data_IF_474315515741
#
_entry.id   IF_474315515741
#
_cell.length_a   1.000
_cell.length_b   1.000
_cell.length_c   1.000
_cell.angle_alpha   90.00
_cell.angle_beta   90.00
_cell.angle_gamma   90.00
#
_symmetry.space_group_name_H-M   'P 1'
#
loop_
_entity.id
_entity.type
_entity.pdbx_description
1 polymer ?
#
# COMPACT_ATOMS: atom_id res chain seq x y z
N UNK A 1 -15.92 5.39 11.70
CA UNK A 1 -14.95 5.44 11.52
C UNK A 1 -14.53 5.45 9.80
N UNK A 2 -13.28 6.54 9.13
CA UNK A 2 -13.67 6.90 8.04
C UNK A 2 -13.19 5.90 7.13
N UNK A 3 -12.74 5.37 5.66
CA UNK A 3 -12.49 4.33 5.03
C UNK A 3 -11.38 4.84 5.12
N UNK A 4 -10.21 5.58 5.18
CA UNK A 4 -8.73 6.28 5.55
C UNK A 4 -8.12 5.16 6.85
N UNK A 5 -8.77 5.21 7.78
CA UNK A 5 -8.64 4.68 8.90
C UNK A 5 -8.80 3.40 9.08
N UNK A 6 -9.73 2.27 8.06
CA UNK A 6 -9.72 1.36 7.89
C UNK A 6 -8.98 0.81 7.17
N UNK A 7 -8.63 1.39 6.07
CA UNK A 7 -7.64 1.10 5.25
C UNK A 7 -6.24 0.99 6.02
N UNK A 8 -6.09 2.28 7.18
CA UNK A 8 -4.86 1.80 7.90
C UNK A 8 -4.65 0.79 8.95
N UNK A 9 -5.82 0.11 9.39
CA UNK A 9 -5.84 -0.96 10.28
C UNK A 9 -5.70 -1.94 9.08
N UNK A 10 -6.06 -1.95 8.22
CA UNK A 10 -5.73 -3.49 7.10
C UNK A 10 -4.25 -3.57 7.14
N UNK A 11 -4.25 -1.99 6.66
CA UNK A 11 -2.63 -2.55 6.65
C UNK A 11 -1.62 -2.80 7.94
N UNK A 12 -1.93 -2.44 9.06
CA UNK A 12 -1.00 -2.49 10.30
C UNK A 12 -1.32 -4.28 10.40
N UNK A 13 -2.30 -4.75 10.68
CA UNK A 13 -3.21 -5.71 10.72
C UNK A 13 -2.41 -6.99 9.89
N UNK A 14 -2.23 -6.51 8.44
CA UNK A 14 -2.23 -7.63 7.14
C UNK A 14 -0.25 -7.55 6.86
N UNK A 15 -0.09 -6.33 6.68
CA UNK A 15 1.42 -6.30 6.55
C UNK A 15 2.09 -5.75 7.51
N UNK A 16 1.48 -6.09 9.20
CA UNK A 16 2.14 -6.06 10.22
C UNK A 16 3.29 -4.39 10.20
N UNK A 17 2.66 -3.47 9.83
CA UNK A 17 3.34 -2.00 10.43
C UNK A 17 2.93 -1.79 11.91
N UNK A 18 3.74 -1.53 12.59
CA UNK A 18 3.41 -0.96 13.89
C UNK A 18 2.83 0.39 13.88
N UNK A 19 2.43 0.50 15.24
CA UNK A 19 1.83 2.12 15.24
C UNK A 19 3.04 3.53 15.21
N UNK A 20 3.84 3.54 14.85
CA UNK A 20 4.65 4.30 14.14
C UNK A 20 4.58 4.57 12.69
N UNK A 21 4.92 3.58 12.44
CA UNK A 21 4.62 3.22 10.88
C UNK A 21 3.34 3.74 10.08
N UNK A 22 2.33 3.15 10.93
CA UNK A 22 1.03 3.54 10.85
C UNK A 22 0.72 4.90 10.81
N UNK A 23 1.40 5.56 11.69
CA UNK A 23 1.39 7.14 12.01
C UNK A 23 1.78 7.83 11.02
N UNK A 24 2.89 7.40 10.70
CA UNK A 24 4.04 7.88 9.07
C UNK A 24 2.70 7.68 7.87
N UNK A 25 2.32 6.76 7.60
CA UNK A 25 1.45 6.45 6.50
C UNK A 25 0.36 7.27 6.42
N UNK A 26 -0.15 7.12 7.43
CA UNK A 26 -1.73 7.91 7.22
C UNK A 26 -0.97 9.60 7.59
N UNK A 27 -0.02 10.04 7.43
CA UNK A 27 0.52 11.26 6.69
C UNK A 27 1.02 11.62 5.77
N UNK A 28 1.23 10.51 5.34
CA UNK A 28 2.43 10.16 3.69
C UNK A 28 1.44 9.80 2.57
N UNK A 29 -0.69 9.45 2.86
CA UNK A 29 -0.59 8.98 1.77
C UNK A 29 -1.92 9.46 1.69
N UNK A 30 -2.83 9.01 0.84
CA UNK A 30 -4.34 9.97 0.10
C UNK A 30 -5.08 8.94 -0.43
N UNK A 31 -6.41 8.95 -0.11
CA UNK A 31 -6.97 8.17 -1.31
C UNK A 31 -6.95 6.89 -0.69
N UNK A 32 -6.52 6.13 0.66
CA UNK A 32 -6.81 5.04 0.65
C UNK A 32 -8.11 3.98 0.42
N UNK A 33 -7.78 3.09 -0.26
CA UNK A 33 -9.66 2.15 -0.50
C UNK A 33 -8.71 0.70 -0.46
N UNK A 34 -9.94 -0.12 -0.10
CA UNK A 34 -9.93 -1.45 0.27
C UNK A 34 -11.38 -2.24 -0.45
N UNK A 35 -11.03 -2.98 -1.64
CA UNK A 35 -12.31 -3.93 -1.92
C UNK A 35 -12.04 -4.94 -1.79
N UNK A 36 -13.00 -5.54 -0.22
CA UNK A 36 -12.42 -7.04 -0.05
C UNK A 36 -13.32 -7.74 -0.69
N UNK A 37 -13.67 -7.64 -1.94
CA UNK A 37 -14.56 -8.35 -2.82
C UNK A 37 -13.21 -9.24 -3.73
N UNK A 38 -12.63 -8.43 -4.01
CA UNK A 38 -11.57 -8.32 -5.21
C UNK A 38 -10.20 -8.75 -4.45
N UNK A 39 -10.01 -8.28 -3.33
CA UNK A 39 -8.66 -8.16 -2.15
C UNK A 39 -7.74 -6.77 -2.85
N UNK A 40 -8.43 -5.88 -3.23
CA UNK A 40 -7.39 -4.66 -4.18
C UNK A 40 -7.45 -3.62 -2.79
N UNK A 41 -6.18 -3.49 -2.54
CA UNK A 41 -5.93 -2.14 -1.84
C UNK A 41 -5.37 -1.15 -2.92
N UNK A 42 -5.93 0.15 -2.36
CA UNK A 42 -5.06 1.30 -3.28
C UNK A 42 -4.47 2.52 -2.86
N UNK A 43 -3.96 3.07 -3.16
CA UNK A 43 -3.12 4.46 -2.54
C UNK A 43 -2.76 5.42 -2.77
N UNK A 44 -2.49 7.01 -2.86
CA UNK A 44 -2.01 7.77 -3.38
C UNK A 44 -0.56 8.30 -2.47
N UNK A 45 0.50 8.27 -2.69
CA UNK A 45 1.56 8.54 -1.73
C UNK A 45 1.34 10.32 -2.37
N UNK A 46 1.43 11.00 -1.59
CA UNK A 46 1.64 12.42 -1.23
C UNK A 46 2.76 13.10 -2.08
N UNK A 47 3.80 12.72 -1.36
CA UNK A 47 5.29 13.29 -2.01
C UNK A 47 5.36 12.96 -3.34
N UNK A 48 4.97 12.24 -3.67
CA UNK A 48 5.34 11.61 -5.64
C UNK A 48 4.54 11.46 -6.21
N UNK A 49 3.49 11.70 -5.84
CA UNK A 49 2.11 11.26 -6.49
C UNK A 49 2.11 10.16 -7.56
N UNK A 50 2.42 8.93 -7.04
CA UNK A 50 2.53 7.81 -7.14
C UNK A 50 1.25 6.73 -6.56
N UNK A 51 0.77 5.97 -7.41
CA UNK A 51 -0.24 5.46 -6.95
C UNK A 51 -0.03 4.10 -6.97
N UNK A 52 -0.11 3.10 -5.50
CA UNK A 52 -0.35 1.73 -5.83
C UNK A 52 -1.13 1.38 -5.02
N UNK A 53 -1.07 -0.08 -6.07
CA UNK A 53 -2.66 -0.86 -6.00
C UNK A 53 -1.58 -2.49 -5.90
N UNK A 54 -2.41 -2.86 -4.55
CA UNK A 54 -2.15 -4.04 -3.88
C UNK A 54 -3.01 -5.07 -4.70
N UNK A 55 -2.80 -6.01 -4.83
CA UNK A 55 -3.83 -7.56 -5.46
C UNK A 55 -3.35 -8.37 -4.46
N UNK A 56 -4.17 -8.56 -3.39
CA UNK A 56 -3.88 -9.91 -2.98
C UNK A 56 -4.60 -11.65 -4.10
N UNK A 57 -3.45 -12.07 -3.60
CA UNK A 57 -3.68 -13.63 -4.75
C UNK A 57 -3.03 -14.91 -3.49
N UNK A 58 -3.31 -16.13 -4.38
CA UNK A 58 -3.39 -17.10 -3.50
C UNK A 58 -1.69 -17.32 -3.25
N UNK A 59 -0.77 -17.09 -4.00
CA UNK A 59 0.43 -17.64 -4.12
C UNK A 59 1.49 -15.74 -3.63
N UNK A 60 0.75 -15.16 -3.10
CA UNK A 60 1.22 -14.03 -2.47
C UNK A 60 0.68 -12.26 -3.16
N UNK A 61 1.19 -11.52 -3.50
CA UNK A 61 0.69 -10.09 -3.78
C UNK A 61 0.88 -9.71 -5.47
N UNK A 62 -0.11 -9.27 -6.13
CA UNK A 62 0.54 -8.70 -6.94
C UNK A 62 0.66 -7.51 -7.16
N UNK A 63 1.62 -6.14 -7.73
CA UNK A 63 1.78 -4.77 -7.37
C UNK A 63 1.92 -4.33 -8.43
N UNK A 64 1.16 -2.92 -8.49
CA UNK A 64 1.37 -2.14 -9.58
C UNK A 64 1.67 -0.73 -9.07
N UNK A 65 2.48 -0.09 -9.75
CA UNK A 65 2.76 1.47 -9.45
C UNK A 65 2.22 2.18 -10.84
N UNK A 66 1.59 3.03 -10.60
CA UNK A 66 1.70 4.32 -11.65
C UNK A 66 1.39 6.02 -10.93
N UNK A 67 1.13 6.39 -12.19
CA UNK A 67 0.90 7.85 -11.52
C UNK A 67 1.85 8.74 -11.65
N UNK A 68 3.09 10.00 -11.35
CA UNK A 68 3.66 10.56 -11.79
C UNK A 68 5.22 9.38 -11.82
N UNK A 69 5.88 9.43 -13.18
CA UNK A 69 6.67 8.19 -13.36
C UNK A 69 6.06 6.93 -14.24
N UNK A 70 7.03 6.16 -14.34
CA UNK A 70 7.03 4.80 -15.01
C UNK A 70 6.02 4.20 -14.49
N UNK A 71 5.31 3.34 -15.47
CA UNK A 71 4.81 2.21 -14.86
C UNK A 71 5.22 1.29 -14.40
N UNK A 72 5.36 0.50 -12.94
CA UNK A 72 6.19 -0.73 -12.65
C UNK A 72 4.52 -2.04 -12.21
N UNK A 73 5.63 -3.23 -12.47
CA UNK A 73 4.45 -4.35 -11.90
C UNK A 73 5.25 -5.40 -11.55
N UNK A 74 4.72 -6.09 -10.48
CA UNK A 74 5.58 -7.27 -9.78
C UNK A 74 4.69 -7.83 -9.34
N UNK A 75 5.40 -9.08 -8.72
CA UNK A 75 4.20 -9.93 -7.90
C UNK A 75 5.32 -10.57 -6.45
N UNK A 76 5.01 -9.88 -5.57
CA UNK A 76 5.96 -10.31 -4.58
C UNK A 76 4.96 -11.85 -3.43
N UNK A 77 6.05 -12.66 -3.45
CA UNK A 77 5.64 -13.98 -2.47
C UNK A 77 5.16 -13.63 -1.15
N UNK A 78 5.40 -12.30 -0.12
CA UNK A 78 5.45 -12.55 0.88
C UNK A 78 4.70 -11.31 1.24
N UNK A 79 4.20 -11.41 2.56
CA UNK A 79 4.17 -9.96 3.49
C UNK A 79 5.13 -9.46 3.18
N UNK A 80 5.92 -9.58 4.18
CA UNK A 80 7.49 -8.83 4.61
C UNK A 80 7.86 -8.27 3.11
N UNK A 81 8.38 -8.91 2.19
CA UNK A 81 8.53 -8.31 0.81
C UNK A 81 7.43 -7.12 0.25
N UNK A 82 6.40 -7.46 0.51
CA UNK A 82 5.22 -6.29 -0.16
C UNK A 82 5.43 -5.02 1.38
N UNK A 83 5.40 -4.98 2.57
CA UNK A 83 5.99 -4.67 3.15
C UNK A 83 7.13 -3.27 3.15
N UNK A 84 8.25 -4.19 2.85
CA UNK A 84 9.21 -3.44 2.20
C UNK A 84 8.98 -2.76 1.12
N UNK A 85 8.67 -3.07 0.30
CA UNK A 85 7.77 -2.07 -1.20
C UNK A 85 7.33 -1.43 -0.83
N UNK A 86 6.49 -1.15 -0.18
CA UNK A 86 5.66 0.15 0.37
C UNK A 86 6.28 1.02 0.96
N UNK A 87 7.49 0.57 1.97
CA UNK A 87 8.06 1.62 2.86
C UNK A 87 9.04 2.23 2.04
N UNK A 88 9.32 1.55 0.86
CA UNK A 88 10.97 2.31 0.09
C UNK A 88 10.04 3.31 -0.65
N UNK A 89 9.01 2.61 -1.18
CA UNK A 89 8.44 3.76 -2.35
C UNK A 89 8.09 5.39 -1.49
N UNK A 90 7.96 4.95 -0.64
CA UNK A 90 7.36 6.17 0.63
C UNK A 90 8.14 7.03 1.01
N UNK A 91 9.48 6.54 1.05
CA UNK A 91 10.97 7.06 1.19
C UNK A 91 11.67 7.81 0.50
N UNK A 92 11.31 7.03 -1.08
CA UNK A 92 12.30 7.24 -2.38
C UNK A 92 11.73 8.60 -3.11
N UNK A 93 11.15 9.37 -2.68
CA UNK A 93 10.68 10.64 -2.99
C UNK A 93 11.87 11.84 -2.99
#
# INVERSE_FOLDING_TARGET
MNTKERGLTLLGRYLKFNETEVNELREKIKNLTYNRQHKLLNFTILGNGRVIFLNQKQDGWNIRITGNGPIREGHLATMESVRRYIWSELHDA
#
